data_IF_760078426801
#
_entry.id   IF_760078426801
#
_cell.length_a   1.000
_cell.length_b   1.000
_cell.length_c   1.000
_cell.angle_alpha   90.00
_cell.angle_beta   90.00
_cell.angle_gamma   90.00
#
_symmetry.space_group_name_H-M   'P 1'
#
loop_
_entity.id
_entity.type
_entity.pdbx_description
1 polymer ?
#
# COMPACT_ATOMS: atom_id res chain seq x y z
N UNK A 1 1.74 5.96 45.21
CA UNK A 1 2.50 5.67 44.03
C UNK A 1 1.92 4.59 44.07
N UNK A 2 1.93 3.55 42.84
CA UNK A 2 1.71 2.15 42.70
C UNK A 2 3.04 1.81 42.70
N UNK A 3 3.41 0.95 43.81
CA UNK A 3 4.77 0.24 44.15
C UNK A 3 5.33 -1.12 43.30
N UNK A 4 4.20 -1.74 42.22
CA UNK A 4 4.66 -2.61 41.54
C UNK A 4 5.09 -1.99 40.08
N UNK A 5 6.08 -3.21 39.61
CA UNK A 5 6.67 -3.17 38.79
C UNK A 5 5.57 -3.48 37.52
N UNK A 6 5.50 -2.57 36.39
CA UNK A 6 4.96 -3.00 35.06
C UNK A 6 5.79 -3.60 34.24
N UNK A 7 4.73 -4.63 33.63
CA UNK A 7 5.46 -5.72 32.60
C UNK A 7 4.72 -5.79 31.58
N UNK A 8 5.00 -5.90 30.37
CA UNK A 8 4.31 -6.54 29.18
C UNK A 8 5.00 -8.06 29.01
N UNK A 9 4.03 -8.94 28.65
CA UNK A 9 4.76 -10.20 28.38
C UNK A 9 4.04 -10.40 26.58
N UNK A 10 5.14 -10.81 26.20
CA UNK A 10 4.83 -11.76 24.62
C UNK A 10 4.35 -13.62 24.54
N UNK A 11 3.14 -12.87 24.60
CA UNK A 11 2.30 -14.47 24.69
C UNK A 11 2.77 -14.98 23.25
N UNK A 12 2.84 -16.40 23.24
CA UNK A 12 3.58 -17.39 22.00
C UNK A 12 2.13 -17.10 21.18
N UNK A 13 2.59 -16.65 19.81
CA UNK A 13 1.08 -16.35 19.35
C UNK A 13 -0.04 -16.06 19.70
N UNK A 14 0.05 -15.12 20.55
CA UNK A 14 -1.09 -14.51 21.01
C UNK A 14 -0.98 -13.06 21.44
N UNK A 15 -1.65 -12.56 22.01
CA UNK A 15 -1.64 -11.19 22.75
C UNK A 15 -0.84 -10.85 23.44
N UNK A 16 -0.46 -9.16 23.63
CA UNK A 16 0.77 -8.67 24.84
C UNK A 16 -0.22 -8.39 26.19
N UNK A 17 0.35 -9.32 27.07
CA UNK A 17 -0.16 -9.57 28.45
C UNK A 17 0.12 -8.42 29.20
N UNK A 18 -0.19 -7.50 29.81
CA UNK A 18 -0.10 -6.23 30.51
C UNK A 18 -0.36 -6.70 31.99
N UNK A 19 0.85 -6.88 32.91
CA UNK A 19 0.34 -6.74 34.41
C UNK A 19 1.05 -5.39 35.15
N UNK A 20 0.42 -4.76 35.71
CA UNK A 20 0.56 -3.99 36.87
C UNK A 20 0.18 -2.20 36.40
N UNK A 21 0.38 -1.10 36.88
CA UNK A 21 0.15 0.04 36.80
C UNK A 21 0.77 1.00 35.32
N UNK A 22 -0.08 1.43 34.61
CA UNK A 22 -0.02 2.19 33.47
C UNK A 22 -1.49 2.47 33.09
N UNK A 23 -1.02 3.84 32.68
CA UNK A 23 -1.99 4.44 31.66
C UNK A 23 -1.97 3.56 30.20
N UNK A 24 -3.09 3.22 29.72
CA UNK A 24 -3.66 3.01 28.27
C UNK A 24 -4.33 4.10 27.96
N UNK A 25 -4.23 4.51 26.78
CA UNK A 25 -3.89 5.60 25.77
C UNK A 25 -4.77 5.52 24.45
N UNK A 26 -6.06 5.50 24.03
CA UNK A 26 -6.23 5.85 22.59
C UNK A 26 -5.46 6.99 21.84
N UNK A 27 -5.74 6.77 20.59
CA UNK A 27 -5.50 7.68 19.29
C UNK A 27 -5.37 8.97 19.38
N UNK A 28 -6.66 9.50 20.23
CA UNK A 28 -6.75 10.70 20.49
C UNK A 28 -6.52 11.45 21.88
N UNK A 29 -5.44 10.59 22.62
CA UNK A 29 -5.19 9.97 24.02
C UNK A 29 -5.98 10.10 24.82
N UNK A 30 -7.19 9.74 24.72
CA UNK A 30 -8.26 9.42 25.36
C UNK A 30 -7.72 8.24 26.45
N UNK A 31 -8.27 8.09 27.64
CA UNK A 31 -7.63 7.22 28.75
C UNK A 31 -9.01 6.18 28.54
N UNK A 32 -8.10 4.75 28.51
CA UNK A 32 -9.27 3.53 28.42
C UNK A 32 -8.60 2.96 29.58
N UNK A 33 -10.02 2.47 30.10
CA UNK A 33 -10.26 2.14 31.59
C UNK A 33 -9.67 0.54 31.45
N UNK A 34 -8.55 0.46 32.09
CA UNK A 34 -7.62 -0.93 32.38
C UNK A 34 -7.70 -1.33 34.05
N UNK A 35 -7.71 -2.36 34.31
CA UNK A 35 -7.17 -2.92 35.37
C UNK A 35 -6.60 -4.30 36.08
N UNK A 36 -5.60 -3.92 37.13
CA UNK A 36 -4.59 -5.12 37.17
C UNK A 36 -3.90 -5.96 35.96
N UNK A 37 -4.48 -6.43 35.51
CA UNK A 37 -3.90 -7.91 33.97
C UNK A 37 -5.04 -7.32 32.96
N UNK A 38 -4.24 -7.49 31.88
CA UNK A 38 -5.34 -6.80 30.94
C UNK A 38 -4.61 -7.34 29.49
N UNK A 39 -4.62 -7.75 28.45
CA UNK A 39 -4.25 -8.08 27.55
C UNK A 39 -4.33 -7.26 25.79
N UNK A 40 -3.99 -6.99 25.30
CA UNK A 40 -3.91 -6.29 24.10
C UNK A 40 -3.42 -7.13 23.12
N UNK A 41 -4.22 -6.44 21.87
CA UNK A 41 -4.27 -7.52 20.30
C UNK A 41 -2.94 -7.25 19.96
N UNK A 42 -2.25 -8.02 19.27
CA UNK A 42 -0.98 -7.92 18.62
C UNK A 42 -1.58 -8.46 17.51
N UNK A 43 -2.63 -9.46 16.80
CA UNK A 43 -2.63 -9.84 15.79
C UNK A 43 -3.67 -8.79 14.80
N UNK A 44 -3.77 -8.01 15.00
CA UNK A 44 -4.41 -7.00 14.57
C UNK A 44 -5.95 -7.06 13.89
N UNK A 45 -6.36 -8.25 14.72
CA UNK A 45 -7.88 -8.86 14.07
C UNK A 45 -9.20 -8.87 15.36
N UNK A 46 -8.72 -8.13 16.28
CA UNK A 46 -9.54 -8.21 17.59
C UNK A 46 -10.52 -7.25 16.86
N UNK A 47 -12.30 -7.55 17.40
CA UNK A 47 -13.31 -6.86 17.63
C UNK A 47 -13.47 -5.87 18.16
N UNK A 48 -12.73 -5.98 19.40
CA UNK A 48 -12.56 -5.13 20.52
C UNK A 48 -11.54 -4.87 20.57
N UNK A 49 -10.52 -4.08 19.71
CA UNK A 49 -9.58 -3.37 19.86
C UNK A 49 -9.24 -2.65 21.06
N UNK A 50 -8.15 -1.61 21.65
CA UNK A 50 -7.42 -2.23 21.48
C UNK A 50 -7.12 -3.49 22.19
N UNK A 51 -8.15 -4.15 22.81
CA UNK A 51 -7.98 -5.16 23.24
C UNK A 51 -8.02 -6.53 22.64
N UNK A 52 -7.05 -8.06 23.49
CA UNK A 52 -7.95 -8.99 22.85
C UNK A 52 -8.74 -9.38 23.22
N UNK A 53 -9.66 -10.18 22.15
CA UNK A 53 -10.95 -11.36 21.90
C UNK A 53 -10.67 -12.69 21.79
N UNK A 54 -9.76 -12.76 21.62
CA UNK A 54 -9.24 -14.63 21.39
C UNK A 54 -9.29 -14.53 19.61
N UNK A 55 -9.42 -13.53 18.78
CA UNK A 55 -9.45 -13.77 17.56
C UNK A 55 -7.95 -14.54 17.10
N UNK A 56 -6.80 -14.27 17.80
CA UNK A 56 -5.60 -14.64 17.04
C UNK A 56 -5.39 -16.08 17.25
N UNK A 57 -6.16 -16.81 17.64
CA UNK A 57 -5.88 -18.55 17.88
C UNK A 57 -7.28 -18.67 16.34
N UNK A 58 -8.59 -18.36 16.50
CA UNK A 58 -9.44 -18.75 15.30
C UNK A 58 -8.52 -18.31 14.16
N UNK A 59 -7.64 -17.15 13.93
CA UNK A 59 -6.96 -17.06 12.38
C UNK A 59 -5.51 -17.35 12.68
N UNK A 60 -4.93 -18.40 13.45
CA UNK A 60 -3.50 -18.58 13.31
C UNK A 60 -2.51 -17.83 13.18
N UNK A 61 -2.79 -16.97 14.01
CA UNK A 61 -2.07 -15.74 14.24
C UNK A 61 -0.39 -16.43 14.14
N UNK A 62 0.33 -15.64 14.08
CA UNK A 62 1.82 -16.04 14.10
C UNK A 62 2.69 -14.74 14.80
N UNK A 63 3.03 -15.15 15.82
CA UNK A 63 4.12 -14.11 16.85
C UNK A 63 4.85 -14.48 15.76
N UNK A 64 6.07 -15.23 15.08
CA UNK A 64 7.40 -15.12 14.76
C UNK A 64 7.86 -13.88 13.81
N UNK A 65 9.07 -14.06 14.17
CA UNK A 65 9.92 -12.72 13.73
C UNK A 65 10.72 -13.38 12.57
N UNK A 66 10.76 -12.67 11.22
CA UNK A 66 11.22 -13.04 10.57
C UNK A 66 12.86 -12.03 10.53
N UNK A 67 13.58 -12.86 9.98
CA UNK A 67 15.06 -12.22 9.95
C UNK A 67 14.42 -10.61 8.62
N UNK A 68 14.75 -9.31 9.12
CA UNK A 68 14.54 -8.46 7.92
C UNK A 68 15.70 -8.46 7.50
N UNK A 69 16.96 -8.63 7.77
CA UNK A 69 17.97 -8.35 6.74
C UNK A 69 19.07 -7.38 7.05
N UNK A 70 17.96 -6.47 8.75
CA UNK A 70 18.76 -5.26 9.22
C UNK A 70 19.67 -5.50 10.28
N UNK A 71 21.20 -5.01 10.32
CA UNK A 71 22.15 -5.22 11.38
C UNK A 71 21.87 -5.56 11.91
N UNK A 72 21.98 -6.51 13.56
CA UNK A 72 21.29 -5.62 14.75
C UNK A 72 22.48 -4.59 15.26
N UNK A 73 23.52 -4.34 14.26
CA UNK A 73 24.57 -3.13 14.80
C UNK A 73 23.83 -2.33 14.90
N UNK A 74 24.85 -1.51 16.04
CA UNK A 74 24.22 -0.14 16.13
C UNK A 74 25.15 0.64 15.83
N UNK A 75 24.79 1.32 14.26
CA UNK A 75 25.48 2.54 13.82
C UNK A 75 26.14 3.58 14.81
N UNK A 76 26.95 4.60 14.66
CA UNK A 76 27.38 5.69 15.37
C UNK A 76 28.16 6.47 14.28
N UNK A 77 27.50 7.79 14.45
CA UNK A 77 27.68 8.59 13.68
C UNK A 77 28.43 9.83 14.73
N UNK A 78 29.92 10.46 14.60
CA UNK A 78 30.35 11.05 15.34
C UNK A 78 29.82 12.75 14.67
N UNK A 79 29.73 13.82 15.00
CA UNK A 79 30.54 14.74 15.02
C UNK A 79 30.71 15.71 16.04
N UNK A 80 30.72 17.00 15.58
CA UNK A 80 31.94 17.71 16.69
C UNK A 80 31.76 18.04 18.16
N UNK A 81 30.55 18.35 18.17
CA UNK A 81 29.74 18.31 19.67
C UNK A 81 29.18 16.76 20.41
N UNK A 82 28.45 15.85 19.37
CA UNK A 82 27.71 15.07 19.90
C UNK A 82 27.73 13.64 18.51
N UNK A 83 27.37 12.98 18.99
CA UNK A 83 27.63 11.39 18.47
C UNK A 83 26.06 10.76 18.58
N UNK A 84 25.06 10.50 17.42
CA UNK A 84 23.96 9.88 17.14
C UNK A 84 24.61 8.53 16.87
N UNK A 85 23.76 7.78 17.54
CA UNK A 85 23.76 6.08 17.49
C UNK A 85 22.32 5.74 17.00
N UNK A 86 22.42 4.79 15.51
CA UNK A 86 21.07 4.39 15.18
C UNK A 86 20.93 3.12 15.17
N UNK A 87 19.91 2.45 15.95
CA UNK A 87 19.48 1.06 15.75
C UNK A 87 18.46 0.78 15.16
N UNK A 88 18.60 0.45 14.01
CA UNK A 88 18.19 0.32 12.97
C UNK A 88 16.91 -0.87 12.63
N UNK A 89 17.53 -1.55 13.64
CA UNK A 89 17.06 -3.60 14.25
C UNK A 89 15.59 -3.10 14.77
N UNK A 90 15.84 -1.94 15.68
CA UNK A 90 14.16 -1.21 16.11
C UNK A 90 13.22 -0.60 15.97
N UNK A 91 13.64 0.17 14.69
CA UNK A 91 13.40 1.41 13.84
C UNK A 91 11.77 1.30 13.83
N UNK A 92 10.77 2.03 14.14
CA UNK A 92 9.59 1.87 14.02
C UNK A 92 9.49 3.00 12.29
N UNK A 93 10.00 3.10 11.94
CA UNK A 93 9.88 3.91 10.75
C UNK A 93 8.97 4.87 10.97
N UNK A 94 9.02 5.57 12.11
CA UNK A 94 8.01 7.36 12.14
C UNK A 94 8.24 8.01 11.40
N UNK A 95 9.10 7.84 10.39
CA UNK A 95 9.42 9.47 10.19
C UNK A 95 10.13 10.62 10.83
N UNK A 96 9.90 10.49 11.94
CA UNK A 96 10.00 11.99 13.35
C UNK A 96 11.74 12.47 12.75
N UNK A 97 12.69 11.16 12.84
CA UNK A 97 13.60 12.41 12.28
C UNK A 97 13.86 12.79 11.04
N UNK A 98 13.42 12.53 9.89
CA UNK A 98 13.66 12.88 8.61
C UNK A 98 12.61 13.80 8.29
N UNK A 99 11.58 14.19 9.00
CA UNK A 99 10.77 14.92 8.61
C UNK A 99 10.97 16.41 9.35
N UNK A 100 11.77 16.41 10.71
CA UNK A 100 12.13 17.36 11.69
C UNK A 100 13.61 17.81 11.29
N UNK A 101 14.35 16.88 10.94
CA UNK A 101 15.57 17.49 10.65
C UNK A 101 16.45 17.30 9.58
N UNK A 102 16.00 16.77 8.71
CA UNK A 102 16.86 16.63 7.12
C UNK A 102 17.68 16.66 6.69
N UNK A 103 18.39 18.22 7.46
CA UNK A 103 19.73 18.43 6.94
C UNK A 103 21.30 17.41 7.97
N UNK A 104 19.95 16.62 9.09
CA UNK A 104 21.12 15.55 10.24
C UNK A 104 20.79 14.02 9.58
N UNK A 105 19.46 14.05 9.11
CA UNK A 105 18.98 12.43 8.86
C UNK A 105 18.53 12.42 7.19
N UNK A 106 19.45 12.06 6.00
CA UNK A 106 19.63 12.78 4.81
C UNK A 106 19.50 11.46 3.72
N UNK A 107 17.87 11.43 3.57
CA UNK A 107 17.26 10.20 2.97
C UNK A 107 17.99 10.38 1.62
N UNK A 108 18.13 9.30 1.45
CA UNK A 108 18.91 8.64 -0.17
C UNK A 108 20.33 9.13 0.03
N UNK A 109 20.73 9.61 0.76
CA UNK A 109 22.70 9.99 0.61
C UNK A 109 23.76 9.35 2.08
N UNK A 110 24.79 9.17 1.53
CA UNK A 110 25.38 8.08 2.50
C UNK A 110 26.73 9.29 2.56
N UNK A 111 27.33 9.52 4.06
CA UNK A 111 26.56 8.91 5.22
C UNK A 111 24.77 9.18 5.63
N UNK A 112 24.20 8.64 6.10
CA UNK A 112 22.78 8.67 6.63
C UNK A 112 22.78 9.61 7.61
N UNK A 113 23.24 10.07 8.51
CA UNK A 113 23.68 10.42 9.36
C UNK A 113 24.55 11.22 9.18
N UNK A 114 24.36 12.89 9.65
CA UNK A 114 25.18 14.09 9.47
C UNK A 114 25.06 14.58 10.87
N UNK A 115 25.96 14.26 12.01
CA UNK A 115 25.55 14.34 13.12
C UNK A 115 25.76 16.11 13.85
N UNK A 116 26.64 16.62 12.41
CA UNK A 116 27.08 18.41 12.19
C UNK A 116 25.91 19.31 11.64
N UNK A 117 24.67 18.18 11.28
CA UNK A 117 23.63 19.04 9.96
C UNK A 117 22.52 20.20 11.00
N UNK A 118 22.75 20.22 12.25
CA UNK A 118 21.93 21.29 13.10
C UNK A 118 23.26 21.28 14.53
N UNK A 119 22.26 22.48 14.93
CA UNK A 119 22.69 22.65 16.77
C UNK A 119 22.64 20.81 17.29
N UNK A 120 23.71 20.83 18.32
CA UNK A 120 23.87 19.32 19.17
C UNK A 120 22.23 19.06 20.40
N UNK A 121 21.36 20.72 20.19
CA UNK A 121 20.88 20.45 21.13
C UNK A 121 19.30 20.22 20.04
N UNK A 122 19.09 20.69 19.31
CA UNK A 122 17.87 20.23 18.59
C UNK A 122 18.08 19.04 18.20
N UNK A 123 19.37 18.27 17.92
CA UNK A 123 19.15 16.82 17.74
C UNK A 123 19.34 15.92 19.22
N UNK A 124 19.55 16.50 20.12
CA UNK A 124 18.82 15.69 21.33
C UNK A 124 17.32 15.48 21.75
N UNK A 125 16.71 17.00 21.31
CA UNK A 125 15.16 17.54 21.25
C UNK A 125 14.60 16.21 20.44
N UNK A 126 15.55 16.47 18.67
CA UNK A 126 14.84 14.78 18.14
C UNK A 126 14.76 13.78 18.40
N UNK A 127 15.63 13.42 19.12
CA UNK A 127 16.23 12.15 19.82
C UNK A 127 15.75 11.58 20.65
N UNK A 128 15.07 12.39 21.73
CA UNK A 128 13.87 12.38 22.66
C UNK A 128 12.46 11.82 22.52
N UNK A 129 12.09 12.27 21.07
CA UNK A 129 10.81 12.27 20.46
C UNK A 129 10.93 11.28 19.67
N UNK A 130 12.29 10.19 19.61
CA UNK A 130 12.33 8.98 18.58
C UNK A 130 11.12 7.77 19.39
N UNK A 131 10.17 7.32 18.60
CA UNK A 131 8.85 6.39 19.64
C UNK A 131 9.29 5.12 19.82
N UNK A 132 10.50 4.64 18.82
CA UNK A 132 10.89 3.64 18.85
C UNK A 132 12.27 3.58 19.98
N UNK A 133 12.63 4.45 20.17
CA UNK A 133 14.21 4.54 21.29
C UNK A 133 15.29 3.90 20.27
N UNK A 134 15.08 3.90 18.90
CA UNK A 134 16.28 3.75 17.66
C UNK A 134 17.05 4.56 17.77
N UNK A 135 16.74 5.81 17.78
CA UNK A 135 17.83 6.70 17.86
C UNK A 135 18.38 6.97 19.43
N UNK A 136 19.49 7.19 19.86
CA UNK A 136 19.98 7.64 21.08
C UNK A 136 21.72 8.72 20.97
N UNK A 137 22.05 9.14 21.77
CA UNK A 137 23.51 10.49 21.79
C UNK A 137 24.08 9.97 23.00
N UNK A 138 25.38 10.56 22.48
CA UNK A 138 26.49 10.46 23.56
C UNK A 138 26.93 11.96 23.12
N UNK A 139 27.72 12.55 24.61
CA UNK A 139 28.18 13.83 24.31
C UNK A 139 29.60 13.83 25.05
N UNK A 140 30.27 13.68 24.14
CA UNK A 140 32.04 14.08 25.35
C UNK A 140 32.06 12.55 25.99
N UNK A 141 31.06 11.29 24.74
CA UNK A 141 31.62 9.75 25.60
C UNK A 141 30.42 9.79 27.08
N UNK A 142 29.85 10.45 27.17
CA UNK A 142 29.19 10.21 28.07
C UNK A 142 27.93 9.94 27.53
N UNK A 143 26.95 8.50 28.25
CA UNK A 143 25.69 8.59 27.74
C UNK A 143 24.48 9.22 28.13
N UNK A 144 23.42 9.85 27.47
CA UNK A 144 22.35 10.57 27.70
C UNK A 144 21.56 9.60 28.70
N UNK A 145 21.18 10.67 30.03
CA UNK A 145 20.38 10.40 30.94
C UNK A 145 18.83 9.81 30.31
N UNK A 146 18.11 8.88 30.78
CA UNK A 146 16.99 8.23 30.65
C UNK A 146 16.26 8.92 31.61
N UNK A 147 15.24 10.16 31.49
CA UNK A 147 13.99 11.08 32.25
C UNK A 147 13.19 9.94 32.19
N UNK A 148 12.74 10.43 33.87
CA UNK A 148 11.67 9.80 33.82
C UNK A 148 10.41 10.15 33.20
N UNK A 149 9.19 9.42 32.49
CA UNK A 149 8.06 9.18 31.75
C UNK A 149 7.09 8.61 32.85
N UNK A 150 6.15 9.07 32.82
CA UNK A 150 4.93 8.42 32.99
C UNK A 150 4.82 6.86 32.23
N UNK A 151 4.47 6.05 32.74
CA UNK A 151 4.42 4.38 32.42
C UNK A 151 2.60 4.34 31.73
N UNK A 152 2.73 4.41 30.00
CA UNK A 152 1.67 4.92 29.30
C UNK A 152 1.41 3.42 28.04
N UNK A 153 1.05 2.96 28.05
CA UNK A 153 0.48 2.43 26.58
C UNK A 153 -0.13 3.11 25.31
N UNK A 154 0.09 3.54 24.52
CA UNK A 154 -0.43 4.61 23.48
C UNK A 154 -1.28 4.00 22.31
N UNK A 155 -2.02 3.65 21.95
CA UNK A 155 -2.26 3.15 20.90
C UNK A 155 -2.43 4.12 19.66
N UNK A 156 -1.93 4.29 18.40
CA UNK A 156 -1.59 5.45 17.44
C UNK A 156 -2.98 4.81 16.45
N UNK A 157 -3.64 5.99 15.89
CA UNK A 157 -4.39 5.60 14.65
C UNK A 157 -3.95 4.81 13.88
N UNK A 158 -4.65 3.80 13.74
CA UNK A 158 -4.39 2.61 12.50
C UNK A 158 -2.60 2.37 12.55
N UNK A 159 -2.40 2.43 13.62
CA UNK A 159 -0.82 2.10 13.97
C UNK A 159 -0.07 1.34 15.29
N UNK A 160 0.87 1.59 15.74
CA UNK A 160 1.84 0.52 16.36
C UNK A 160 1.26 0.81 18.01
N UNK A 161 1.56 0.34 18.54
CA UNK A 161 1.25 0.96 20.63
C UNK A 161 2.85 1.07 20.43
N UNK A 162 2.85 2.33 21.16
CA UNK A 162 3.97 3.92 22.20
C UNK A 162 4.22 3.29 23.42
N UNK A 163 4.64 2.30 23.73
CA UNK A 163 5.40 2.01 25.12
C UNK A 163 6.08 3.43 25.87
N UNK A 164 5.79 3.84 26.90
CA UNK A 164 6.93 5.16 27.51
C UNK A 164 6.92 4.47 29.31
N UNK A 165 7.75 5.03 29.29
CA UNK A 165 7.99 4.87 30.95
C UNK A 165 8.53 3.24 31.55
N UNK A 166 8.90 3.51 32.78
CA UNK A 166 9.60 1.73 32.96
C UNK A 166 8.44 1.00 32.86
N UNK A 167 8.17 0.30 31.50
CA UNK A 167 7.53 -0.83 31.39
C UNK A 167 8.14 -1.96 31.46
N UNK A 168 8.33 -3.23 31.65
CA UNK A 168 9.55 -3.90 30.97
C UNK A 168 8.99 -5.23 30.54
N UNK A 169 9.34 -5.30 28.87
CA UNK A 169 9.13 -6.22 28.17
C UNK A 169 9.64 -7.20 28.38
N UNK A 170 8.88 -8.65 28.47
CA UNK A 170 9.26 -9.70 28.55
C UNK A 170 8.77 -10.67 27.60
N UNK A 171 10.09 -11.24 27.08
CA UNK A 171 9.98 -12.03 25.40
C UNK A 171 10.78 -13.25 26.17
N UNK A 172 10.33 -14.30 25.47
CA UNK A 172 11.19 -15.85 25.98
C UNK A 172 12.62 -16.23 24.80
N UNK A 173 12.11 -15.18 23.83
CA UNK A 173 13.25 -14.94 23.09
C UNK A 173 14.59 -14.23 23.16
N UNK A 174 14.54 -13.39 24.59
CA UNK A 174 15.86 -12.97 24.51
C UNK A 174 15.73 -11.56 23.80
N UNK A 175 14.06 -11.06 23.24
CA UNK A 175 14.18 -9.94 22.50
C UNK A 175 13.78 -9.00 23.92
N UNK A 176 14.46 -7.94 23.39
CA UNK A 176 14.32 -6.29 24.52
C UNK A 176 14.57 -5.03 23.75
N UNK A 177 13.82 -4.15 24.25
CA UNK A 177 14.19 -2.58 23.66
C UNK A 177 15.42 -2.67 24.05
N UNK A 178 16.19 -1.73 22.81
CA UNK A 178 17.69 -0.94 23.47
C UNK A 178 17.29 0.10 24.85
N UNK A 179 15.79 0.69 24.78
CA UNK A 179 16.23 1.66 26.39
C UNK A 179 14.61 1.16 26.71
N UNK A 180 14.68 0.53 28.03
CA UNK A 180 13.12 0.25 29.02
C UNK A 180 12.09 1.02 28.89
N UNK A 181 12.23 2.46 28.85
CA UNK A 181 11.55 3.71 28.95
C UNK A 181 10.48 4.28 27.85
N UNK A 182 11.09 3.42 26.64
CA UNK A 182 10.34 4.13 25.30
C UNK A 182 10.96 2.51 24.30
N UNK A 183 10.02 2.34 24.01
CA UNK A 183 9.79 1.73 22.57
C UNK A 183 8.51 1.81 22.20
N UNK A 184 8.36 1.00 20.59
CA UNK A 184 7.39 0.96 19.81
C UNK A 184 7.24 -0.82 19.62
N UNK A 185 5.37 -1.29 19.92
CA UNK A 185 5.23 -2.59 19.30
C UNK A 185 4.12 -2.76 18.47
N UNK A 186 4.70 -3.71 17.51
CA UNK A 186 3.36 -3.90 16.61
C UNK A 186 1.91 -4.29 16.84
N UNK A 187 1.14 -3.29 16.41
CA UNK A 187 -0.41 -3.68 16.81
C UNK A 187 -1.11 -4.58 15.69
N UNK A 188 -0.85 -4.34 14.30
CA UNK A 188 -1.59 -4.95 13.04
C UNK A 188 -1.31 -6.08 13.25
N UNK A 189 -0.23 -7.05 13.45
CA UNK A 189 0.06 -8.11 13.20
C UNK A 189 0.84 -8.56 12.17
N UNK A 190 1.13 -7.30 11.38
CA UNK A 190 1.88 -7.98 10.06
C UNK A 190 3.74 -7.76 9.93
N UNK A 191 3.66 -7.26 11.09
CA UNK A 191 5.22 -6.75 10.91
C UNK A 191 6.26 -8.15 11.10
N UNK A 192 7.27 -7.82 10.26
CA UNK A 192 8.45 -8.52 9.75
C UNK A 192 9.56 -8.75 11.35
N UNK A 193 9.39 -7.79 12.37
CA UNK A 193 9.98 -7.40 12.87
C UNK A 193 9.92 -7.51 14.16
N UNK A 194 8.18 -8.85 14.87
CA UNK A 194 7.42 -8.95 15.89
C UNK A 194 8.65 -9.01 17.29
N UNK A 195 8.49 -8.22 17.99
CA UNK A 195 7.21 -7.74 18.77
C UNK A 195 7.20 -6.61 18.18
N UNK A 196 8.43 -5.53 17.95
CA UNK A 196 8.39 -4.09 17.54
C UNK A 196 7.67 -4.01 16.07
N UNK A 197 7.62 -2.67 15.88
CA UNK A 197 6.53 -2.20 14.64
C UNK A 197 8.05 -1.93 13.84
N UNK A 198 7.68 -2.30 12.57
CA UNK A 198 8.46 -2.15 11.32
C UNK A 198 7.96 -1.08 10.38
N UNK A 199 6.93 -0.35 10.74
CA UNK A 199 6.47 0.60 9.36
C UNK A 199 5.10 -0.85 8.37
N UNK A 200 5.07 -2.39 8.87
CA UNK A 200 4.50 -2.71 7.61
C UNK A 200 3.00 -2.69 8.20
N UNK A 201 2.19 -1.91 8.99
CA UNK A 201 0.49 -1.21 9.26
C UNK A 201 0.42 -0.53 7.57
N UNK A 202 1.67 0.47 7.53
CA UNK A 202 0.81 1.25 6.20
C UNK A 202 1.06 0.48 5.17
N UNK A 203 1.98 -0.56 4.77
CA UNK A 203 1.78 -1.05 3.32
C UNK A 203 0.30 -1.94 3.30
N UNK A 204 0.06 -2.75 4.35
CA UNK A 204 -1.10 -4.10 4.76
C UNK A 204 -2.99 -2.83 5.04
N UNK A 205 -2.37 -1.54 4.89
CA UNK A 205 -3.38 -0.97 5.48
C UNK A 205 -4.50 -1.19 6.30
N UNK A 206 -3.79 -1.35 7.72
CA UNK A 206 -4.39 -1.33 8.94
C UNK A 206 -5.39 -0.76 9.38
N UNK A 207 -6.52 -1.02 9.75
CA UNK A 207 -7.24 -0.35 10.07
C UNK A 207 -8.07 -0.79 11.43
N UNK A 208 -7.85 -0.07 12.73
CA UNK A 208 -7.83 -0.09 13.81
C UNK A 208 -9.65 -0.39 14.00
N UNK A 209 -10.58 -0.05 13.35
CA UNK A 209 -12.24 -0.02 13.42
C UNK A 209 -12.18 -1.46 12.63
N UNK A 210 -11.36 -1.82 11.87
CA UNK A 210 -11.83 -3.38 10.66
C UNK A 210 -11.15 -4.25 11.33
N UNK A 211 -9.54 -4.28 11.61
CA UNK A 211 -8.82 -5.63 11.53
C UNK A 211 -7.80 -5.19 10.62
N UNK A 212 -7.17 -6.22 10.16
CA UNK A 212 -6.09 -6.08 9.34
C UNK A 212 -6.90 -6.85 8.24
N UNK A 213 -7.01 -5.87 7.39
CA UNK A 213 -7.40 -5.95 6.59
C UNK A 213 -6.40 -7.14 5.44
N UNK A 214 -7.23 -8.48 4.61
CA UNK A 214 -6.41 -9.71 4.76
C UNK A 214 -6.15 -9.10 3.19
N UNK A 215 -4.69 -9.08 3.00
CA UNK A 215 -4.15 -9.00 2.12
C UNK A 215 -4.37 -10.40 1.43
N UNK A 216 -5.05 -10.57 -0.03
CA UNK A 216 -5.13 -11.88 -0.72
C UNK A 216 -4.18 -13.10 -0.90
N UNK A 217 -4.02 -13.97 -0.51
CA UNK A 217 -3.81 -15.46 -1.15
C UNK A 217 -2.92 -14.58 -1.88
N UNK A 218 -1.38 -14.73 -1.33
CA UNK A 218 0.20 -14.57 -2.01
C UNK A 218 0.61 -15.24 -3.20
N UNK A 219 0.95 -15.59 -4.07
CA UNK A 219 1.07 -16.63 -4.81
C UNK A 219 2.72 -17.20 -4.73
N UNK A 220 3.04 -17.89 -4.68
CA UNK A 220 4.23 -18.58 -4.28
C UNK A 220 5.63 -17.48 -4.82
N UNK A 221 5.43 -16.75 -5.53
CA UNK A 221 6.15 -15.89 -6.37
C UNK A 221 6.19 -14.16 -5.44
N UNK A 222 5.20 -13.88 -4.77
CA UNK A 222 4.94 -12.70 -4.02
C UNK A 222 3.79 -12.34 -5.21
N UNK A 223 2.88 -11.96 -5.11
CA UNK A 223 1.55 -10.89 -4.92
C UNK A 223 2.38 -10.10 -6.74
N UNK A 224 3.40 -8.83 -5.81
CA UNK A 224 3.49 -8.19 -7.24
C UNK A 224 4.58 -9.19 -8.09
N UNK A 225 5.34 -10.18 -8.07
CA UNK A 225 6.07 -10.43 -9.30
C UNK A 225 5.33 -11.07 -10.05
N UNK A 226 4.15 -12.25 -9.23
CA UNK A 226 3.14 -13.03 -10.14
C UNK A 226 2.15 -12.49 -10.97
N UNK A 227 1.48 -11.03 -10.20
CA UNK A 227 0.94 -10.06 -11.11
C UNK A 227 1.52 -9.19 -12.14
N UNK A 228 2.84 -9.04 -12.11
CA UNK A 228 3.73 -8.49 -13.03
C UNK A 228 4.18 -9.65 -14.28
N UNK A 229 4.10 -10.33 -14.03
CA UNK A 229 4.64 -12.07 -15.17
C UNK A 229 3.24 -12.45 -15.84
N UNK A 230 2.07 -12.52 -14.94
CA UNK A 230 0.76 -12.98 -15.48
C UNK A 230 0.28 -12.01 -16.42
N UNK A 231 0.39 -10.51 -15.95
CA UNK A 231 0.15 -9.10 -16.54
C UNK A 231 0.89 -9.01 -17.99
N UNK A 232 2.51 -8.91 -17.82
CA UNK A 232 2.99 -8.96 -19.20
C UNK A 232 2.68 -10.05 -20.29
N UNK A 233 2.30 -11.02 -19.67
CA UNK A 233 2.13 -12.49 -20.28
C UNK A 233 1.55 -12.31 -21.26
N UNK A 234 -0.11 -12.06 -20.40
CA UNK A 234 -1.55 -11.35 -21.21
C UNK A 234 -1.53 -10.67 -22.10
N UNK A 235 -1.04 -9.60 -21.45
CA UNK A 235 -0.29 -8.07 -22.93
C UNK A 235 0.44 -8.55 -23.71
N UNK A 236 1.65 -9.25 -23.93
CA UNK A 236 2.09 -9.54 -25.12
C UNK A 236 1.35 -11.09 -25.72
N UNK A 237 0.79 -11.88 -25.09
CA UNK A 237 -0.06 -13.25 -26.01
C UNK A 237 -1.33 -12.41 -26.57
N UNK A 238 -2.11 -11.21 -26.23
CA UNK A 238 -2.95 -10.16 -27.03
C UNK A 238 -2.22 -9.58 -27.96
N UNK A 239 -1.58 -8.93 -28.05
CA UNK A 239 -0.93 -8.19 -29.28
C UNK A 239 -0.02 -9.35 -30.22
N UNK A 240 0.49 -10.34 -29.47
CA UNK A 240 0.88 -11.50 -30.80
C UNK A 240 0.06 -12.03 -31.69
N UNK A 241 -1.53 -12.06 -30.73
CA UNK A 241 -2.52 -13.12 -31.38
C UNK A 241 -3.32 -11.95 -32.29
N UNK A 242 -3.39 -10.85 -32.10
CA UNK A 242 -3.86 -9.63 -32.69
C UNK A 242 -2.72 -9.42 -34.24
N UNK A 243 -1.62 -9.35 -34.02
CA UNK A 243 -0.81 -9.12 -35.32
C UNK A 243 -0.59 -10.91 -36.05
N UNK A 244 -1.09 -11.65 -35.24
CA UNK A 244 -0.70 -12.54 -36.10
C UNK A 244 -1.81 -13.03 -36.64
N UNK A 245 -3.34 -12.38 -36.87
CA UNK A 245 -4.47 -12.48 -37.07
C UNK A 245 -3.74 -11.01 -38.82
N UNK A 246 -3.58 -10.33 -38.57
CA UNK A 246 -3.13 -9.32 -39.44
C UNK A 246 -2.23 -10.02 -40.73
N UNK A 247 -1.18 -10.60 -40.01
CA UNK A 247 -0.02 -11.09 -40.78
C UNK A 247 -0.19 -12.38 -41.42
N UNK A 248 -1.45 -12.81 -41.24
CA UNK A 248 -2.03 -14.40 -42.06
C UNK A 248 -3.15 -13.76 -42.54
N UNK A 249 -3.47 -12.36 -43.12
CA UNK A 249 -4.62 -11.36 -44.07
C UNK A 249 -5.67 -12.33 -43.49
N UNK A 250 -5.95 -12.53 -42.07
CA UNK A 250 -7.48 -12.73 -41.42
C UNK A 250 -8.12 -12.41 -40.93
N UNK A 251 -8.00 -11.05 -41.07
CA UNK A 251 -8.66 -9.69 -40.55
C UNK A 251 -10.08 -9.50 -40.00
N UNK A 252 -10.85 -10.04 -42.00
CA UNK A 252 -12.32 -9.94 -41.92
C UNK A 252 -12.65 -11.83 -42.26
N UNK A 253 -11.87 -12.56 -41.46
CA UNK A 253 -12.30 -13.96 -41.54
C UNK A 253 -13.35 -13.98 -40.34
N UNK A 254 -14.46 -14.91 -40.47
CA UNK A 254 -15.28 -15.31 -39.99
C UNK A 254 -15.45 -15.42 -38.76
N UNK A 255 -16.38 -14.63 -37.76
CA UNK A 255 -16.06 -14.43 -36.13
C UNK A 255 -16.51 -15.83 -35.60
N UNK A 256 -16.68 -15.70 -33.88
CA UNK A 256 -17.40 -16.38 -33.47
C UNK A 256 -18.63 -16.12 -32.50
N UNK A 257 -18.85 -15.05 -32.58
CA UNK A 257 -20.38 -14.16 -31.68
C UNK A 257 -21.35 -14.56 -33.21
N UNK A 258 -21.29 -14.75 -34.57
CA UNK A 258 -22.06 -15.09 -35.34
C UNK A 258 -21.80 -14.63 -36.37
N UNK A 259 -22.23 -13.23 -37.08
CA UNK A 259 -22.65 -12.49 -38.37
C UNK A 259 -21.12 -11.76 -38.52
N UNK A 260 -20.31 -11.26 -37.38
CA UNK A 260 -19.29 -10.15 -37.49
C UNK A 260 -18.17 -11.00 -37.85
N UNK A 261 -16.90 -10.47 -38.43
CA UNK A 261 -15.39 -10.47 -38.28
C UNK A 261 -14.55 -10.79 -36.98
N UNK A 262 -14.00 -12.02 -36.82
CA UNK A 262 -13.24 -12.25 -35.90
C UNK A 262 -12.61 -11.16 -35.22
N UNK A 263 -12.30 -9.62 -35.67
CA UNK A 263 -11.29 -9.19 -35.10
C UNK A 263 -12.53 -8.28 -34.37
N UNK A 264 -13.67 -7.82 -34.51
CA UNK A 264 -14.95 -7.12 -34.03
C UNK A 264 -15.41 -8.05 -33.01
N UNK A 265 -15.49 -9.22 -33.28
CA UNK A 265 -16.23 -10.35 -32.09
C UNK A 265 -14.78 -10.20 -30.60
N UNK A 266 -13.44 -10.29 -31.15
CA UNK A 266 -12.44 -10.21 -30.01
C UNK A 266 -12.35 -8.96 -29.29
N UNK A 267 -12.37 -7.83 -30.20
CA UNK A 267 -12.71 -6.86 -29.23
C UNK A 267 -13.91 -6.72 -28.44
N UNK A 268 -14.77 -6.68 -29.05
CA UNK A 268 -16.23 -6.53 -27.85
C UNK A 268 -15.87 -7.99 -26.90
N UNK A 269 -15.66 -9.20 -26.56
CA UNK A 269 -15.42 -9.71 -26.00
C UNK A 269 -14.01 -9.40 -24.69
N UNK A 270 -13.01 -9.13 -25.41
CA UNK A 270 -11.74 -8.41 -24.57
C UNK A 270 -12.66 -7.13 -23.59
N UNK A 271 -13.03 -6.33 -24.59
CA UNK A 271 -13.76 -5.00 -23.85
C UNK A 271 -14.78 -5.49 -22.79
N UNK A 272 -15.32 -6.62 -22.98
CA UNK A 272 -16.16 -6.85 -21.97
C UNK A 272 -15.71 -7.59 -20.38
N UNK A 273 -14.47 -8.60 -20.82
CA UNK A 273 -13.68 -8.88 -19.71
C UNK A 273 -13.19 -7.96 -18.75
N UNK A 274 -12.38 -6.73 -19.89
CA UNK A 274 -11.77 -5.34 -19.59
C UNK A 274 -12.77 -4.77 -18.01
N UNK A 275 -13.88 -4.49 -19.12
CA UNK A 275 -14.83 -3.43 -17.93
C UNK A 275 -15.05 -4.16 -16.32
N UNK A 276 -15.77 -5.66 -16.67
CA UNK A 276 -15.41 -6.44 -15.46
C UNK A 276 -14.21 -6.96 -14.78
N UNK A 277 -13.12 -6.89 -15.20
CA UNK A 277 -11.53 -7.03 -14.35
C UNK A 277 -11.22 -5.67 -13.62
N UNK A 278 -11.72 -4.37 -14.45
CA UNK A 278 -11.95 -3.24 -13.32
C UNK A 278 -12.87 -2.97 -12.62
N UNK A 279 -13.74 -3.56 -12.64
CA UNK A 279 -15.14 -3.49 -11.76
C UNK A 279 -14.64 -4.13 -10.66
N UNK A 280 -14.19 -5.21 -10.80
CA UNK A 280 -13.53 -6.71 -9.93
C UNK A 280 -12.24 -5.45 -8.63
N UNK A 281 -11.03 -4.87 -9.78
CA UNK A 281 -10.50 -4.72 -9.03
C UNK A 281 -11.24 -3.11 -8.64
N UNK A 282 -12.22 -2.17 -8.76
CA UNK A 282 -12.71 -1.90 -7.68
C UNK A 282 -13.68 -2.00 -6.38
N UNK A 283 -13.96 -3.13 -6.59
CA UNK A 283 -14.35 -4.16 -5.57
C UNK A 283 -13.32 -4.54 -4.96
N UNK A 284 -12.11 -4.81 -5.03
CA UNK A 284 -10.88 -5.09 -4.24
C UNK A 284 -10.91 -3.79 -3.07
N UNK A 285 -10.47 -2.88 -3.81
CA UNK A 285 -10.14 -1.56 -3.04
C UNK A 285 -11.60 -1.51 -2.24
N UNK A 286 -12.44 -1.34 -1.97
CA UNK A 286 -13.54 -1.13 -0.91
C UNK A 286 -13.53 -2.30 -0.20
N UNK A 287 -12.93 -3.28 -0.18
CA UNK A 287 -12.76 -4.55 0.23
C UNK A 287 -11.57 -4.36 1.16
N UNK A 288 -10.26 -3.43 0.79
CA UNK A 288 -9.32 -2.81 1.64
C UNK A 288 -8.01 -3.76 1.27
N UNK A 289 -8.18 -4.55 -0.73
CA UNK A 289 -6.95 -5.18 -0.63
C UNK A 289 -6.50 -3.93 -2.04
N UNK A 290 -6.01 -3.00 -1.34
CA UNK A 290 -5.10 -2.16 -2.17
C UNK A 290 -3.80 -2.62 -3.43
N UNK A 291 -3.08 -3.72 -2.75
CA UNK A 291 -2.37 -4.06 -3.56
C UNK A 291 -2.71 -4.82 -4.85
N UNK A 292 -3.56 -5.62 -4.51
CA UNK A 292 -4.31 -6.56 -5.93
C UNK A 292 -5.40 -5.44 -6.39
N UNK A 293 -5.80 -4.38 -6.23
CA UNK A 293 -6.70 -3.44 -6.73
C UNK A 293 -5.68 -2.90 -7.74
N UNK A 294 -4.42 -2.12 -7.24
CA UNK A 294 -3.56 -2.05 -7.82
C UNK A 294 -2.91 -2.34 -9.25
N UNK A 295 -2.71 -3.66 -9.21
CA UNK A 295 -2.17 -5.01 -10.05
C UNK A 295 -2.82 -4.76 -11.22
N UNK A 296 -4.12 -5.48 -10.20
CA UNK A 296 -5.28 -5.64 -11.53
C UNK A 296 -5.55 -4.18 -12.74
N UNK A 297 -5.58 -3.38 -11.76
CA UNK A 297 -6.18 -1.83 -12.68
C UNK A 297 -4.64 -1.62 -13.50
N UNK A 298 -3.62 -1.63 -12.84
CA UNK A 298 -2.36 -1.45 -14.00
C UNK A 298 -2.27 -2.53 -15.69
N UNK A 299 -2.56 -3.84 -14.75
CA UNK A 299 -2.73 -4.96 -16.14
C UNK A 299 -3.87 -4.65 -16.74
N UNK A 300 -5.08 -4.39 -16.94
CA UNK A 300 -6.50 -3.86 -16.75
C UNK A 300 -5.56 -2.76 -17.71
N UNK A 301 -5.62 -1.37 -17.42
CA UNK A 301 -5.26 -0.39 -18.04
C UNK A 301 -4.06 -0.57 -19.19
N UNK A 302 -3.42 -1.01 -18.64
CA UNK A 302 -1.88 -1.56 -19.92
C UNK A 302 -2.44 -2.34 -21.12
N UNK A 303 -2.99 -3.07 -20.88
CA UNK A 303 -3.73 -4.45 -22.25
C UNK A 303 -4.63 -3.37 -22.81
N UNK A 304 -5.81 -2.33 -22.31
CA UNK A 304 -6.33 -1.64 -23.06
C UNK A 304 -5.64 -0.70 -23.91
N UNK A 305 -4.74 -0.45 -23.32
CA UNK A 305 -4.03 1.02 -24.67
C UNK A 305 -3.63 0.43 -25.60
N UNK A 306 -2.96 -1.37 -25.79
CA UNK A 306 -2.37 -1.72 -26.60
C UNK A 306 -3.71 -2.36 -27.21
N UNK A 307 -4.65 -3.03 -26.96
CA UNK A 307 -5.71 -3.24 -27.91
C UNK A 307 -6.27 -2.12 -28.29
N UNK A 308 -6.47 -0.96 -27.73
CA UNK A 308 -6.69 0.36 -28.43
C UNK A 308 -6.09 0.39 -29.43
N UNK A 309 -4.17 0.83 -29.27
CA UNK A 309 -3.41 0.88 -30.30
C UNK A 309 -3.43 -0.26 -31.57
N UNK A 310 -3.73 -1.29 -31.39
CA UNK A 310 -3.54 -1.85 -32.29
C UNK A 310 -4.84 -2.34 -33.35
N UNK A 311 -6.01 -2.45 -32.34
CA UNK A 311 -7.54 -2.66 -33.22
C UNK A 311 -8.13 -1.50 -33.58
N UNK A 312 -8.58 -0.20 -32.97
CA UNK A 312 -8.78 1.14 -33.07
C UNK A 312 -8.45 1.76 -33.78
N UNK A 313 -7.49 1.73 -34.25
CA UNK A 313 -6.42 2.41 -35.36
C UNK A 313 -6.99 2.03 -36.41
N UNK A 314 -6.47 1.03 -36.78
CA UNK A 314 -7.14 -0.14 -38.40
C UNK A 314 -8.90 0.06 -38.63
N UNK A 315 -9.81 -0.17 -37.33
CA UNK A 315 -10.85 -0.01 -37.37
C UNK A 315 -11.63 1.22 -37.77
N UNK A 316 -10.72 2.45 -37.51
CA UNK A 316 -11.32 3.59 -37.93
C UNK A 316 -11.14 4.45 -39.39
N UNK A 317 -10.24 3.62 -40.56
CA UNK A 317 -9.78 3.44 -41.62
C UNK A 317 -11.65 3.33 -42.11
N UNK A 318 -11.54 2.14 -41.65
CA UNK A 318 -13.14 2.64 -42.31
C UNK A 318 -14.33 3.42 -42.25
N UNK A 319 -14.02 4.47 -41.28
CA UNK A 319 -14.97 5.60 -40.93
C UNK A 319 -14.24 6.79 -40.94
N UNK A 320 -13.45 6.73 -41.70
CA UNK A 320 -12.60 8.35 -42.37
C UNK A 320 -13.83 9.20 -42.77
N UNK A 321 -13.45 10.28 -41.87
CA UNK A 321 -14.59 11.66 -42.67
C UNK A 321 -13.71 12.48 -43.60
N UNK A 322 -14.62 12.36 -44.42
CA UNK A 322 -13.95 13.21 -45.24
C UNK A 322 -14.54 14.85 -45.32
N UNK A 323 -15.65 14.71 -44.40
CA UNK A 323 -16.46 16.09 -44.43
C UNK A 323 -17.42 15.92 -43.02
N UNK A 324 -17.34 16.72 -42.36
CA UNK A 324 -18.25 17.19 -40.68
C UNK A 324 -19.62 16.11 -41.02
N UNK A 325 -20.26 16.82 -42.27
CA UNK A 325 -21.52 16.30 -42.49
C UNK A 325 -21.58 14.48 -42.79
N UNK A 326 -20.88 14.05 -42.67
CA UNK A 326 -21.01 12.44 -42.77
C UNK A 326 -21.11 11.61 -41.57
N UNK A 327 -21.09 13.10 -40.29
CA UNK A 327 -21.18 12.28 -39.40
C UNK A 327 -23.01 12.08 -38.85
N UNK A 328 -23.54 12.92 -40.40
CA UNK A 328 -25.11 12.90 -39.72
C UNK A 328 -25.62 11.60 -39.37
N UNK A 329 -25.03 10.46 -39.72
CA UNK A 329 -26.18 9.17 -39.74
C UNK A 329 -25.45 8.41 -38.41
N UNK A 330 -26.37 7.64 -37.77
CA UNK A 330 -25.62 6.83 -36.42
C UNK A 330 -24.68 5.77 -36.83
N UNK A 331 -25.11 5.40 -37.68
CA UNK A 331 -23.36 4.34 -38.21
C UNK A 331 -22.60 4.59 -38.09
N UNK A 332 -22.38 6.57 -38.31
CA UNK A 332 -21.13 7.11 -38.24
C UNK A 332 -20.10 7.77 -37.02
N UNK A 333 -21.20 8.39 -35.98
CA UNK A 333 -21.08 9.13 -35.18
C UNK A 333 -21.10 8.61 -34.11
N UNK A 334 -21.72 7.45 -33.77
CA UNK A 334 -21.41 6.36 -32.60
C UNK A 334 -20.32 6.01 -32.57
N UNK A 335 -19.50 5.26 -33.32
CA UNK A 335 -17.93 5.19 -33.91
C UNK A 335 -17.15 5.82 -33.35
N UNK A 336 -17.21 7.52 -33.73
CA UNK A 336 -16.55 8.59 -33.49
C UNK A 336 -16.73 9.09 -32.04
N UNK A 337 -18.02 9.00 -31.64
CA UNK A 337 -18.24 8.85 -29.84
C UNK A 337 -17.42 8.25 -29.22
N UNK A 338 -17.62 6.92 -29.64
CA UNK A 338 -16.93 5.47 -28.63
C UNK A 338 -15.55 6.12 -28.99
N UNK A 339 -14.94 6.30 -29.62
CA UNK A 339 -13.37 6.43 -29.91
C UNK A 339 -12.82 7.53 -29.07
N UNK A 340 -13.63 8.76 -29.14
CA UNK A 340 -13.08 10.23 -28.38
C UNK A 340 -13.14 9.61 -27.47
N UNK A 341 -14.66 9.36 -26.33
CA UNK A 341 -14.89 8.68 -25.29
C UNK A 341 -13.74 7.84 -24.33
N UNK A 342 -13.15 6.51 -25.36
CA UNK A 342 -12.24 5.81 -25.13
C UNK A 342 -11.00 6.29 -25.27
N UNK A 343 -10.58 7.30 -25.94
CA UNK A 343 -9.21 8.11 -26.03
C UNK A 343 -8.80 8.93 -24.53
N UNK A 344 -10.06 9.79 -24.47
CA UNK A 344 -9.82 10.50 -22.79
C UNK A 344 -10.26 9.59 -21.50
N UNK A 345 -10.75 7.93 -21.82
CA UNK A 345 -11.06 7.18 -20.66
C UNK A 345 -9.66 6.39 -20.72
N UNK A 346 -8.52 6.31 -21.93
CA UNK A 346 -7.89 4.98 -21.40
C UNK A 346 -6.61 6.27 -21.00
N UNK A 347 -6.81 7.83 -21.97
CA UNK A 347 -5.03 8.80 -20.78
C UNK A 347 -5.33 8.73 -19.61
N UNK A 348 -7.01 9.32 -18.97
CA UNK A 348 -7.20 9.16 -17.56
C UNK A 348 -6.73 7.57 -16.82
N UNK A 349 -6.54 6.32 -17.21
CA UNK A 349 -6.68 5.65 -16.91
C UNK A 349 -4.83 5.28 -16.79
N UNK A 350 -3.89 5.77 -17.95
CA UNK A 350 -2.93 5.39 -18.28
C UNK A 350 -1.94 6.54 -17.11
N UNK A 351 -3.23 8.00 -16.89
CA UNK A 351 -2.55 8.79 -15.61
C UNK A 351 -2.18 8.15 -14.16
N UNK A 352 -3.40 7.68 -14.57
CA UNK A 352 -4.00 7.43 -12.65
C UNK A 352 -2.49 6.09 -12.95
N UNK A 353 -2.38 5.15 -13.48
CA UNK A 353 -1.50 4.33 -13.13
C UNK A 353 -0.24 5.00 -13.32
N UNK A 354 0.18 5.17 -14.51
CA UNK A 354 1.40 5.97 -13.90
C UNK A 354 1.88 6.63 -12.34
N UNK A 355 0.63 7.45 -12.03
CA UNK A 355 0.89 8.23 -10.84
C UNK A 355 1.18 7.10 -9.33
N UNK A 356 0.13 5.77 -9.62
CA UNK A 356 -0.16 5.32 -8.09
C UNK A 356 1.41 4.46 -8.61
N UNK A 357 2.39 4.17 -9.99
CA UNK A 357 2.82 3.64 -9.62
C UNK A 357 4.44 4.34 -9.61
N UNK A 358 4.22 5.83 -8.93
CA UNK A 358 5.06 6.63 -8.98
C UNK A 358 5.71 6.90 -9.98
N UNK A 359 5.38 6.69 -11.37
CA UNK A 359 6.41 7.05 -12.35
C UNK A 359 6.51 8.36 -13.07
N UNK A 360 5.23 8.89 -12.28
CA UNK A 360 4.63 10.24 -13.01
C UNK A 360 5.71 11.57 -12.15
N UNK A 361 5.64 12.18 -13.01
CA UNK A 361 6.94 13.06 -11.86
C UNK A 361 5.59 14.09 -10.76
N UNK A 362 6.26 14.98 -10.02
CA UNK A 362 5.05 15.35 -8.88
C UNK A 362 4.85 16.91 -9.59
N UNK A 363 4.62 17.47 -10.51
CA UNK A 363 4.19 18.77 -11.03
C UNK A 363 2.79 18.08 -11.70
N UNK A 364 3.11 16.49 -12.12
CA UNK A 364 1.82 16.43 -12.65
C UNK A 364 0.76 15.19 -12.22
N UNK A 365 0.93 15.82 -10.38
CA UNK A 365 0.14 14.80 -9.55
C UNK A 365 -0.87 15.29 -9.18
N UNK A 366 -2.38 14.98 -9.48
CA UNK A 366 -3.75 14.94 -9.29
C UNK A 366 -3.69 15.28 -7.61
N UNK A 367 -4.14 16.11 -7.07
CA UNK A 367 -4.78 15.69 -5.86
C UNK A 367 -6.30 14.82 -5.27
N UNK A 368 -7.00 15.32 -6.43
CA UNK A 368 -8.42 14.67 -6.69
C UNK A 368 -8.21 13.47 -7.18
N UNK A 369 -7.49 12.40 -7.00
CA UNK A 369 -7.46 11.18 -7.45
C UNK A 369 -8.37 10.38 -7.32
N UNK A 370 -8.88 10.26 -6.19
CA UNK A 370 -10.22 9.66 -6.13
C UNK A 370 -11.26 9.97 -6.93
N UNK A 371 -11.88 11.11 -6.94
CA UNK A 371 -12.94 11.84 -8.26
C UNK A 371 -12.71 11.02 -9.40
N UNK A 372 -11.15 11.17 -9.97
CA UNK A 372 -10.79 10.97 -10.98
C UNK A 372 -10.88 9.31 -11.47
N UNK A 373 -10.58 8.63 -10.36
CA UNK A 373 -10.55 7.23 -10.59
C UNK A 373 -12.35 6.75 -11.08
N UNK A 374 -13.01 7.78 -10.13
CA UNK A 374 -14.46 6.92 -10.59
C UNK A 374 -14.98 7.48 -11.58
N UNK A 375 -14.54 8.86 -12.16
CA UNK A 375 -14.60 8.86 -13.84
C UNK A 375 -14.41 8.29 -14.58
N UNK A 376 -12.78 7.90 -14.23
CA UNK A 376 -12.29 6.64 -15.33
C UNK A 376 -13.03 5.69 -15.30
N UNK A 377 -13.81 4.74 -14.21
CA UNK A 377 -14.60 4.01 -14.52
C UNK A 377 -15.82 4.00 -14.73
N UNK A 378 -16.53 4.82 -14.45
CA UNK A 378 -17.91 5.28 -15.59
C UNK A 378 -17.43 5.43 -17.21
N UNK A 379 -16.17 6.38 -17.27
CA UNK A 379 -15.63 6.51 -18.91
C UNK A 379 -15.75 4.53 -19.19
N UNK A 380 -14.76 3.93 -18.44
CA UNK A 380 -15.15 2.72 -19.35
C UNK A 380 -16.38 1.79 -19.24
N UNK A 381 -17.26 2.26 -18.72
CA UNK A 381 -18.36 1.49 -18.59
C UNK A 381 -19.22 1.87 -19.84
N UNK A 382 -18.93 3.72 -19.79
CA UNK A 382 -19.52 4.13 -20.95
C UNK A 382 -19.32 3.82 -22.39
N UNK A 383 -17.63 3.83 -22.98
CA UNK A 383 -16.99 3.01 -23.84
C UNK A 383 -17.63 1.60 -23.83
N UNK A 384 -17.68 0.96 -23.16
CA UNK A 384 -18.14 -0.09 -22.86
C UNK A 384 -19.86 -0.73 -23.77
N UNK A 385 -20.47 0.30 -23.56
CA UNK A 385 -21.90 0.11 -24.21
C UNK A 385 -22.00 1.01 -25.85
N UNK A 386 -21.06 1.84 -26.08
CA UNK A 386 -20.98 2.41 -26.57
C UNK A 386 -20.26 1.48 -28.04
N UNK A 387 -19.36 0.49 -27.78
CA UNK A 387 -18.81 -0.31 -28.29
C UNK A 387 -19.55 -1.66 -28.99
N UNK A 388 -20.57 -2.26 -28.01
CA UNK A 388 -21.71 -2.77 -28.05
C UNK A 388 -22.40 -2.20 -28.82
N UNK A 389 -23.00 -0.87 -28.70
CA UNK A 389 -24.16 -0.49 -29.90
C UNK A 389 -23.36 -0.18 -31.20
N UNK A 390 -21.58 0.18 -31.39
CA UNK A 390 -21.34 0.10 -32.85
C UNK A 390 -21.52 -1.61 -32.89
N UNK A 391 -21.04 -2.56 -32.62
CA UNK A 391 -21.01 -3.90 -33.17
C UNK A 391 -22.52 -4.22 -33.87
N UNK A 392 -23.83 -3.94 -32.23
CA UNK A 392 -24.93 -3.71 -33.22
C UNK A 392 -25.28 -3.51 -34.39
N UNK A 393 -25.11 -1.77 -34.37
CA UNK A 393 -25.08 -1.11 -35.60
C UNK A 393 -24.58 -1.64 -36.91
N UNK A 394 -23.08 -2.22 -36.95
CA UNK A 394 -22.33 -2.56 -37.90
C UNK A 394 -22.60 -3.86 -38.54
N UNK A 395 -23.02 -4.84 -37.33
CA UNK A 395 -22.94 -6.62 -37.63
C UNK A 395 -24.16 -7.01 -37.89
N UNK A 396 -25.22 -6.57 -36.83
CA UNK A 396 -26.70 -7.34 -36.33
C UNK A 396 -27.70 -6.83 -36.72
N UNK A 397 -27.84 -5.23 -37.20
CA UNK A 397 -28.51 -4.48 -37.59
C UNK A 397 -28.42 -4.57 -38.85
#
# INVERSE_FOLDING_TARGET
MATGKTTIEISKDGPYIVTGACRVLDARGAAVPVRGRFALCRCGNSSRKPFCDGTHAKIGFSGMRFATGTSAVVESYRGKRITIHDDRAICAHAGVCTDSLPGVFRLGKEPWIDADGAAAEAIIALVKRCPSGALSYSIDGGSADSEPRERAITGSRDGPFHVTGDVTLKSEDGIAPRFPDRYTLCRCGGSKNKPFCDGTHWAIGFDESRGRQASVVVPPLGLKRFSWIAGSLLIVAAAAAILGIEAAGKWDARGFLGKAPVIPDLNLTLEILLVAGLTFGAWLAKRGNIGAHRYLQTVCVLLNTVLVALIMARGMENVALERFTDLAPVHYWVPWLHATVGTATVAGGLWLVLQMNGLLPRWLHVRAWKPLMRATLAGYWLVALLGVTTYYLWFLR
#
